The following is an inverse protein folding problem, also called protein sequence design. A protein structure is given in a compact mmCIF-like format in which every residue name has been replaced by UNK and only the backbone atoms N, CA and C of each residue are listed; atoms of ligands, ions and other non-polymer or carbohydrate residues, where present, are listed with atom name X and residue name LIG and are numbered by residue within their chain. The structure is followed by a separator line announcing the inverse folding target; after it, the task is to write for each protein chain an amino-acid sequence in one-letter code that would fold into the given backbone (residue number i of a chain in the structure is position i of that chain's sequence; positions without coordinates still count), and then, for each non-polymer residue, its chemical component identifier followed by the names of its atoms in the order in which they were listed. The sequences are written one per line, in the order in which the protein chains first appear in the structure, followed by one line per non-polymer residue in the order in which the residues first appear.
data_IF_795323666647
#
_entry.id   IF_795323666647
#
_cell.length_a   1.000
_cell.length_b   1.000
_cell.length_c   1.000
_cell.angle_alpha   90.00
_cell.angle_beta   90.00
_cell.angle_gamma   90.00
#
_symmetry.space_group_name_H-M   'P 1'
#
loop_
_entity.id
_entity.type
_entity.pdbx_description
1 polymer ?
#
# COMPACT_ATOMS: atom_id res chain seq x y z
N UNK A 1 9.63 -5.46 -4.92
CA UNK A 1 10.26 -4.18 -4.94
C UNK A 1 9.32 -4.00 -3.14
N UNK A 2 10.33 -3.84 -2.32
CA UNK A 2 9.70 -3.19 -0.72
C UNK A 2 10.18 -1.55 0.00
N UNK A 3 8.86 -0.69 -0.43
CA UNK A 3 9.30 0.34 0.06
C UNK A 3 9.56 0.78 1.08
N UNK A 4 10.08 1.61 1.53
CA UNK A 4 10.84 1.67 3.13
C UNK A 4 10.79 3.07 3.31
N UNK A 5 10.14 3.45 4.37
CA UNK A 5 10.08 4.98 5.12
C UNK A 5 11.66 4.67 6.24
N UNK A 6 12.88 5.52 6.77
CA UNK A 6 13.16 5.79 8.04
C UNK A 6 13.24 6.96 8.47
N UNK A 7 12.47 7.13 9.69
CA UNK A 7 12.10 8.20 10.28
C UNK A 7 13.55 8.48 11.80
N UNK A 8 14.30 9.55 11.33
CA UNK A 8 15.88 9.02 12.63
C UNK A 8 16.37 10.24 12.41
N UNK A 9 16.42 11.05 13.57
CA UNK A 9 16.99 12.34 13.42
C UNK A 9 19.00 12.23 13.67
N UNK A 10 19.18 11.11 13.99
CA UNK A 10 20.43 10.81 13.86
C UNK A 10 21.12 10.34 12.89
N UNK A 11 21.58 11.14 12.20
CA UNK A 11 22.48 10.63 10.93
C UNK A 11 23.25 9.19 10.50
N UNK A 12 23.99 8.94 12.01
CA UNK A 12 24.92 8.17 12.32
C UNK A 12 24.00 6.81 12.02
N UNK A 13 22.93 6.70 12.73
CA UNK A 13 22.22 5.47 13.05
C UNK A 13 21.24 5.52 11.66
N UNK A 14 20.45 6.61 11.54
CA UNK A 14 19.87 6.48 9.45
C UNK A 14 20.89 5.96 8.82
N UNK A 15 21.91 6.25 8.75
CA UNK A 15 23.03 5.95 7.87
C UNK A 15 23.45 4.33 7.85
N UNK A 16 23.28 3.82 9.08
CA UNK A 16 23.36 2.58 9.43
C UNK A 16 22.01 1.52 9.18
N UNK A 17 21.00 2.06 9.15
CA UNK A 17 19.77 1.35 8.60
C UNK A 17 19.75 1.32 7.43
N UNK A 18 20.10 2.28 6.49
CA UNK A 18 20.34 2.30 5.49
C UNK A 18 21.24 1.34 5.01
N UNK A 19 22.46 1.01 5.41
CA UNK A 19 23.41 0.58 5.37
C UNK A 19 22.78 -1.35 5.31
N UNK A 20 22.38 -1.72 6.45
CA UNK A 20 21.70 -2.91 7.27
C UNK A 20 20.52 -3.57 5.51
N UNK A 21 19.85 -2.22 5.05
CA UNK A 21 19.11 -2.35 4.25
C UNK A 21 19.56 -2.85 3.04
N UNK A 22 20.77 -2.30 2.50
CA UNK A 22 21.55 -2.42 0.97
C UNK A 22 21.96 -3.65 1.48
N UNK A 23 22.48 -4.19 2.59
CA UNK A 23 23.12 -5.68 2.79
C UNK A 23 21.85 -6.86 2.50
N UNK A 24 20.45 -6.56 3.40
CA UNK A 24 19.33 -6.84 3.26
C UNK A 24 18.80 -7.41 1.81
N UNK A 25 19.12 -6.32 1.22
CA UNK A 25 18.62 -6.12 -0.71
C UNK A 25 19.29 -7.05 -1.28
N UNK A 26 20.90 -7.18 -1.26
CA UNK A 26 21.73 -7.82 -1.81
C UNK A 26 21.91 -9.36 -1.55
N UNK A 27 21.40 -9.76 0.12
CA UNK A 27 21.17 -11.20 0.50
C UNK A 27 20.00 -11.85 0.43
N UNK A 28 19.16 -11.12 0.00
CA UNK A 28 18.07 -11.70 -0.46
C UNK A 28 17.64 -11.61 -1.85
N UNK A 29 18.27 -11.11 -2.65
CA UNK A 29 17.87 -10.25 -4.18
C UNK A 29 16.41 -9.46 -3.86
N UNK A 30 16.21 -8.75 -3.36
CA UNK A 30 14.71 -8.07 -3.30
C UNK A 30 15.18 -6.33 -3.41
N UNK A 31 14.53 -5.97 -4.19
CA UNK A 31 14.53 -4.57 -4.46
C UNK A 31 14.15 -3.49 -3.41
N UNK A 32 14.69 -2.63 -2.56
CA UNK A 32 14.14 -1.74 -2.07
C UNK A 32 14.12 -0.58 -2.12
N UNK A 33 13.40 0.11 -1.88
CA UNK A 33 13.15 1.77 -2.62
C UNK A 33 13.03 2.18 -1.08
N UNK A 34 14.26 3.20 -0.91
CA UNK A 34 13.98 4.38 1.11
C UNK A 34 14.01 5.91 0.58
N UNK A 35 12.62 6.43 1.60
CA UNK A 35 12.42 7.74 1.89
C UNK A 35 13.47 7.15 3.19
N UNK A 36 13.58 8.65 3.34
CA UNK A 36 14.62 9.42 4.71
C UNK A 36 13.87 10.62 5.00
N UNK A 37 13.23 11.04 6.40
CA UNK A 37 13.17 11.88 7.53
C UNK A 37 13.99 12.09 8.29
N UNK A 38 13.94 13.01 8.62
CA UNK A 38 15.13 13.75 9.74
C UNK A 38 13.56 13.86 11.22
N UNK A 39 12.69 13.32 11.37
CA UNK A 39 11.33 13.56 12.46
C UNK A 39 10.22 13.29 12.05
N UNK A 40 9.24 13.06 12.49
CA UNK A 40 8.16 12.75 12.29
C UNK A 40 7.05 14.11 11.88
N UNK A 41 7.55 15.14 11.85
CA UNK A 41 6.69 15.80 11.32
C UNK A 41 6.98 15.86 9.78
N UNK A 42 8.12 15.91 9.18
CA UNK A 42 8.26 15.83 7.55
C UNK A 42 8.11 14.50 7.09
N UNK A 43 8.22 13.42 8.03
CA UNK A 43 7.70 11.96 7.69
C UNK A 43 5.65 11.90 7.03
N UNK A 44 4.97 13.18 8.29
CA UNK A 44 3.63 13.35 7.85
C UNK A 44 3.14 14.27 6.88
N UNK A 45 3.98 15.10 6.71
CA UNK A 45 4.04 16.48 5.58
C UNK A 45 3.97 15.97 3.92
N UNK A 46 4.72 14.41 4.08
CA UNK A 46 5.01 13.84 2.37
C UNK A 46 4.32 12.40 2.60
N UNK A 47 3.72 12.23 4.03
CA UNK A 47 3.18 10.51 3.82
C UNK A 47 2.24 10.67 3.36
N UNK A 48 2.17 9.05 2.42
CA UNK A 48 1.62 8.47 1.42
C UNK A 48 1.29 6.98 2.11
N UNK A 49 0.17 6.39 1.76
CA UNK A 49 -0.30 4.48 1.92
C UNK A 49 0.56 4.21 0.89
N UNK A 50 2.01 4.45 0.74
CA UNK A 50 2.99 3.55 -0.08
C UNK A 50 3.82 2.60 0.21
N UNK A 51 4.10 2.79 1.62
CA UNK A 51 5.17 2.02 2.17
C UNK A 51 5.05 0.81 2.98
N UNK A 52 5.90 -0.38 2.38
CA UNK A 52 5.36 -1.59 2.90
C UNK A 52 5.72 -1.54 4.51
N UNK A 53 6.97 -0.63 5.02
CA UNK A 53 7.15 -0.59 6.40
C UNK A 53 7.81 0.86 6.71
N UNK A 54 7.85 0.93 7.70
CA UNK A 54 8.64 2.27 8.54
C UNK A 54 9.20 2.10 9.65
N UNK A 55 10.63 2.69 9.67
CA UNK A 55 11.27 2.60 10.76
C UNK A 55 11.06 3.72 11.40
N UNK A 56 10.59 3.85 13.01
CA UNK A 56 10.51 5.21 13.63
C UNK A 56 11.60 5.14 15.01
N UNK A 57 12.26 6.16 15.10
CA UNK A 57 12.71 6.76 16.49
C UNK A 57 11.56 7.02 16.85
N UNK A 58 12.00 6.83 18.42
CA UNK A 58 10.58 7.59 19.20
C UNK A 58 11.36 8.92 19.34
N UNK A 59 12.44 9.02 19.64
CA UNK A 59 13.33 10.80 19.92
C UNK A 59 14.13 11.22 18.80
N UNK A 60 12.30 12.41 18.57
CA UNK A 60 12.74 13.09 17.20
C UNK A 60 12.46 14.11 17.54
N UNK A 61 13.18 15.55 17.20
CA UNK A 61 12.84 16.78 17.17
C UNK A 61 11.54 16.98 16.90
N UNK A 62 10.70 18.31 16.83
CA UNK A 62 9.09 18.84 16.80
C UNK A 62 8.36 17.69 16.65
N UNK A 63 8.31 16.43 16.41
CA UNK A 63 7.50 15.40 16.49
C UNK A 63 8.04 14.19 17.03
N UNK A 64 7.92 13.47 18.31
CA UNK A 64 8.14 12.31 18.49
C UNK A 64 7.54 10.88 17.88
N UNK A 65 8.15 10.22 17.69
CA UNK A 65 7.71 8.60 16.61
C UNK A 65 6.33 8.27 17.26
N UNK A 66 6.02 8.53 18.52
CA UNK A 66 4.93 7.93 18.88
C UNK A 66 3.85 8.34 18.45
N UNK A 67 3.69 9.86 18.12
CA UNK A 67 2.42 10.96 17.77
C UNK A 67 2.54 10.60 16.06
N UNK A 68 3.71 10.30 15.79
CA UNK A 68 4.00 9.75 14.40
C UNK A 68 2.93 8.50 14.06
N UNK A 69 3.18 8.03 14.56
CA UNK A 69 2.80 6.69 14.29
C UNK A 69 0.94 6.61 14.65
N UNK A 70 0.81 7.16 15.50
CA UNK A 70 -0.70 7.64 16.12
C UNK A 70 -1.33 7.99 14.69
N UNK A 71 -0.81 9.38 14.47
CA UNK A 71 -1.34 9.95 12.77
C UNK A 71 -1.06 9.16 12.02
N UNK A 72 -0.28 8.31 11.49
CA UNK A 72 0.02 7.32 10.27
C UNK A 72 -1.15 6.36 10.39
N UNK A 73 -1.37 5.80 11.49
CA UNK A 73 -2.41 5.04 11.78
C UNK A 73 -4.19 5.70 11.47
N UNK A 74 -4.12 6.77 11.67
CA UNK A 74 -5.72 7.19 11.11
C UNK A 74 -5.51 7.61 9.78
N UNK A 75 -4.50 7.74 8.91
CA UNK A 75 -4.26 7.51 7.29
C UNK A 75 -4.31 5.86 7.17
N UNK A 76 -3.61 5.29 7.38
CA UNK A 76 -3.25 3.39 7.08
C UNK A 76 -2.91 2.98 8.50
N UNK A 77 -4.01 2.05 7.91
CA UNK A 77 -3.90 0.98 9.29
C UNK A 77 -2.68 -0.06 8.72
N UNK A 78 -2.87 -0.38 7.60
CA UNK A 78 -1.93 -1.62 6.78
C UNK A 78 -0.51 -1.67 6.97
N UNK A 79 -0.41 0.13 6.83
CA UNK A 79 1.49 0.08 6.58
C UNK A 79 2.40 -0.48 8.14
N UNK A 80 3.12 -1.28 7.83
CA UNK A 80 3.55 -1.90 8.85
C UNK A 80 4.83 -0.89 9.46
N UNK A 81 4.87 -0.72 10.92
CA UNK A 81 5.82 0.17 11.98
C UNK A 81 5.78 -0.77 12.66
N UNK A 82 7.52 -0.55 12.78
CA UNK A 82 9.14 -0.79 13.56
C UNK A 82 9.61 0.45 14.49
N UNK A 83 9.79 -0.08 15.86
CA UNK A 83 10.40 1.09 16.22
C UNK A 83 11.68 0.58 16.34
N UNK A 84 12.76 1.95 16.24
CA UNK A 84 14.35 1.01 16.41
C UNK A 84 14.69 2.50 17.28
N UNK A 85 14.82 2.29 18.74
CA UNK A 85 14.90 3.70 19.54
C UNK A 85 15.76 3.01 21.14
N UNK A 86 16.01 4.59 21.39
CA UNK A 86 16.85 3.90 23.12
C UNK A 86 15.23 3.98 23.96
N UNK A 87 14.51 4.33 24.18
CA UNK A 87 13.00 4.56 24.54
C UNK A 87 12.70 3.10 25.21
N UNK A 88 13.29 2.33 26.01
CA UNK A 88 12.46 0.85 26.34
C UNK A 88 10.98 1.23 27.30
N UNK A 89 10.97 3.11 27.67
CA UNK A 89 9.95 2.81 28.44
C UNK A 89 8.36 3.22 27.35
N UNK A 90 8.36 3.28 26.42
CA UNK A 90 7.65 3.31 25.34
C UNK A 90 7.22 1.95 24.45
N UNK A 91 7.80 0.80 24.63
CA UNK A 91 7.48 -0.41 24.03
C UNK A 91 5.77 -0.82 24.21
N UNK A 92 5.39 -0.72 25.47
CA UNK A 92 3.75 -0.80 25.57
C UNK A 92 2.88 -0.02 25.17
N UNK A 93 3.30 1.24 24.60
CA UNK A 93 2.29 1.92 23.71
C UNK A 93 2.78 1.45 22.32
N UNK A 94 3.81 0.73 22.08
CA UNK A 94 3.75 0.31 20.72
C UNK A 94 2.55 -0.66 19.70
N UNK A 95 1.90 -1.16 21.55
CA UNK A 95 0.78 -2.06 21.03
C UNK A 95 -0.81 -1.14 20.64
N UNK A 96 -0.69 0.02 21.06
CA UNK A 96 -1.59 1.23 20.38
C UNK A 96 -1.43 0.89 19.19
N UNK A 97 -0.64 1.79 18.78
CA UNK A 97 -0.37 1.86 17.04
C UNK A 97 -0.40 0.77 16.25
N UNK A 98 -0.50 -0.71 16.84
CA UNK A 98 0.11 -2.28 16.17
C UNK A 98 0.93 -1.97 15.58
N UNK A 99 2.62 -1.53 16.46
CA UNK A 99 3.71 -2.03 15.76
C UNK A 99 4.27 -3.46 15.57
N UNK A 100 4.44 -3.63 14.29
CA UNK A 100 4.76 -5.04 14.61
C UNK A 100 6.10 -5.73 15.07
N UNK A 101 7.02 -4.63 16.05
CA UNK A 101 8.14 -5.00 16.95
C UNK A 101 8.19 -3.34 17.07
N UNK A 102 9.13 -3.64 18.23
CA UNK A 102 9.95 -2.61 18.71
C UNK A 102 11.57 -2.99 19.13
N UNK A 103 12.71 -2.23 18.66
CA UNK A 103 13.75 -2.81 18.89
C UNK A 103 14.32 -1.76 19.41
N UNK A 104 15.35 -2.30 20.49
CA UNK A 104 16.38 -1.16 21.30
C UNK A 104 17.61 -1.13 20.94
N UNK A 105 17.87 0.09 20.51
CA UNK A 105 19.28 0.24 20.06
C UNK A 105 20.51 0.01 21.06
N UNK A 106 21.23 -0.62 20.64
CA UNK A 106 21.79 -0.77 19.53
C UNK A 106 21.55 -1.85 19.00
N UNK A 107 21.21 -1.48 17.59
CA UNK A 107 20.46 -2.90 16.95
C UNK A 107 21.86 -3.43 16.13
N UNK A 108 21.57 -4.79 16.06
CA UNK A 108 22.54 -5.66 14.84
C UNK A 108 22.00 -6.38 13.74
N UNK A 109 22.81 -6.08 12.95
CA UNK A 109 22.33 -6.95 11.42
C UNK A 109 21.63 -7.74 11.63
N UNK A 110 21.94 -9.07 12.08
CA UNK A 110 21.56 -10.54 12.64
C UNK A 110 20.15 -10.47 12.93
N UNK A 111 19.81 -9.12 13.93
CA UNK A 111 18.36 -9.00 14.65
C UNK A 111 17.29 -7.82 13.27
N UNK A 112 17.53 -7.47 12.90
CA UNK A 112 17.29 -6.54 11.82
C UNK A 112 16.56 -7.27 10.57
N UNK A 113 17.72 -8.07 10.09
CA UNK A 113 17.62 -9.31 8.86
C UNK A 113 16.43 -9.90 9.35
N UNK A 114 15.90 -10.64 10.46
CA UNK A 114 14.81 -11.27 10.98
C UNK A 114 13.48 -10.87 11.23
N UNK A 115 14.09 -9.16 11.05
CA UNK A 115 12.42 -8.46 11.23
C UNK A 115 12.21 -8.35 9.81
N UNK A 116 12.99 -8.21 9.16
CA UNK A 116 13.04 -7.87 7.26
C UNK A 116 12.45 -9.03 6.87
N UNK A 117 12.87 -10.12 7.10
CA UNK A 117 12.45 -11.25 6.60
C UNK A 117 10.63 -11.40 7.06
N UNK A 118 10.65 -11.20 8.47
CA UNK A 118 8.87 -10.86 8.20
C UNK A 118 8.13 -10.04 7.92
N UNK A 119 8.83 -8.27 7.65
CA UNK A 119 8.02 -7.81 6.81
C UNK A 119 7.85 -7.63 5.44
N UNK A 120 9.02 -8.68 5.17
CA UNK A 120 8.55 -8.98 3.26
C UNK A 120 7.28 -10.15 3.36
N UNK A 121 7.25 -11.14 4.20
CA UNK A 121 6.61 -12.01 4.06
C UNK A 121 5.06 -11.15 4.31
N UNK A 122 4.96 -10.62 4.84
CA UNK A 122 3.77 -9.58 5.37
C UNK A 122 3.19 -8.65 4.03
N UNK A 123 4.38 -8.23 3.54
CA UNK A 123 4.27 -7.30 2.30
C UNK A 123 3.57 -8.19 1.09
N UNK A 124 4.44 -9.14 1.44
CA UNK A 124 4.08 -9.85 0.12
C UNK A 124 3.07 -10.76 0.16
N UNK A 125 2.36 -10.77 1.38
CA UNK A 125 0.80 -11.15 1.79
C UNK A 125 0.08 -10.22 1.33
N UNK A 126 0.01 -9.39 1.87
CA UNK A 126 -0.79 -7.93 1.38
C UNK A 126 -0.57 -7.63 -0.27
N UNK A 127 0.24 -7.82 -0.68
CA UNK A 127 0.11 -7.88 -2.67
C UNK A 127 -0.65 -8.64 -2.86
N UNK A 128 -0.70 -10.07 -2.68
CA UNK A 128 -0.98 -11.23 -2.95
C UNK A 128 -3.08 -11.26 -2.39
N UNK A 129 -3.38 -10.25 -2.06
CA UNK A 129 -4.78 -10.09 -1.81
C UNK A 129 -5.35 -10.84 -3.21
N UNK A 130 -6.73 -11.49 -3.62
CA UNK A 130 -6.61 -12.27 -4.55
C UNK A 130 -8.40 -12.60 -4.48
N UNK A 131 -8.87 -12.45 -5.69
CA UNK A 131 -10.24 -13.27 -5.98
C UNK A 131 -10.15 -14.67 -6.74
N UNK A 132 -11.14 -15.45 -6.38
CA UNK A 132 -11.37 -16.98 -6.78
C UNK A 132 -12.55 -16.68 -8.13
N UNK A 133 -12.17 -17.06 -9.23
CA UNK A 133 -13.39 -16.79 -10.08
C UNK A 133 -13.36 -18.40 -10.39
N UNK A 134 -14.62 -18.64 -11.22
CA UNK A 134 -15.12 -19.84 -11.74
C UNK A 134 -14.94 -19.55 -13.51
N UNK A 135 -13.60 -20.46 -14.04
CA UNK A 135 -13.86 -20.04 -15.66
C UNK A 135 -14.62 -21.45 -16.27
N UNK A 136 -15.28 -21.52 -16.38
CA UNK A 136 -16.24 -22.99 -17.08
C UNK A 136 -15.88 -23.93 -16.14
N UNK A 137 -15.21 -24.80 -16.32
CA UNK A 137 -14.64 -25.97 -15.29
C UNK A 137 -13.31 -25.58 -14.36
N UNK A 138 -12.92 -24.79 -14.90
CA UNK A 138 -11.69 -24.52 -13.99
C UNK A 138 -11.79 -23.08 -12.91
N UNK A 139 -11.08 -23.54 -11.98
CA UNK A 139 -10.55 -22.40 -10.76
C UNK A 139 -9.89 -21.79 -10.98
N UNK A 140 -9.84 -20.33 -11.11
CA UNK A 140 -8.82 -19.39 -10.99
C UNK A 140 -8.57 -18.42 -10.34
N UNK A 141 -7.90 -18.27 -9.50
CA UNK A 141 -7.43 -17.53 -8.78
C UNK A 141 -6.60 -15.77 -9.24
N UNK A 142 -7.26 -14.96 -9.32
CA UNK A 142 -6.84 -13.81 -9.77
C UNK A 142 -6.22 -12.75 -8.79
N UNK A 143 -4.77 -12.13 -8.74
CA UNK A 143 -4.66 -10.80 -8.02
C UNK A 143 -5.19 -9.92 -8.02
N UNK A 144 -5.70 -9.25 -7.07
CA UNK A 144 -6.64 -8.13 -7.18
C UNK A 144 -5.79 -6.93 -7.88
N UNK A 145 -4.15 -6.68 -7.20
CA UNK A 145 -3.44 -5.79 -8.15
C UNK A 145 -3.05 -6.03 -9.23
N UNK A 146 -3.36 -7.04 -9.90
CA UNK A 146 -3.24 -7.29 -11.64
C UNK A 146 -4.10 -7.21 -12.33
N UNK A 147 -5.74 -6.73 -11.36
CA UNK A 147 -6.83 -6.80 -12.29
C UNK A 147 -7.01 -4.92 -12.59
N UNK A 148 -6.57 -4.23 -13.58
CA UNK A 148 -7.28 -2.91 -13.97
C UNK A 148 -8.71 -3.15 -13.79
N UNK A 149 -9.89 -3.46 -14.33
CA UNK A 149 -11.13 -3.21 -14.08
C UNK A 149 -11.98 -4.37 -13.99
N UNK A 150 -13.12 -4.35 -13.75
CA UNK A 150 -14.01 -5.36 -13.88
C UNK A 150 -15.16 -5.33 -14.76
N UNK A 151 -15.93 -5.46 -15.55
CA UNK A 151 -16.73 -5.06 -16.53
C UNK A 151 -18.00 -6.38 -16.67
N UNK A 152 -18.80 -5.98 -16.22
CA UNK A 152 -20.50 -6.93 -16.93
C UNK A 152 -20.84 -6.63 -18.11
N UNK A 153 -21.53 -7.70 -18.21
CA UNK A 153 -21.77 -7.58 -19.91
C UNK A 153 -22.76 -8.61 -19.86
N UNK A 154 -24.43 -8.65 -19.93
CA UNK A 154 -25.42 -9.48 -20.29
C UNK A 154 -24.94 -10.91 -19.28
N UNK A 155 -24.73 -10.53 -17.59
CA UNK A 155 -24.76 -11.68 -16.81
C UNK A 155 -23.00 -12.03 -16.47
N UNK A 156 -22.29 -11.85 -17.54
CA UNK A 156 -20.88 -12.44 -17.43
C UNK A 156 -20.08 -11.00 -17.06
N UNK A 157 -19.05 -11.25 -15.95
CA UNK A 157 -18.04 -11.07 -15.56
C UNK A 157 -16.73 -10.87 -16.12
N UNK A 158 -16.33 -9.56 -16.97
CA UNK A 158 -15.00 -10.00 -17.32
C UNK A 158 -13.82 -9.34 -16.47
N UNK A 159 -12.79 -9.74 -15.97
CA UNK A 159 -11.61 -9.41 -15.26
C UNK A 159 -10.72 -9.13 -16.41
N UNK A 160 -10.64 -7.74 -16.63
CA UNK A 160 -9.27 -7.06 -16.88
C UNK A 160 -8.61 -7.51 -16.67
N UNK A 161 -7.36 -7.70 -16.99
CA UNK A 161 -5.87 -8.11 -16.40
C UNK A 161 -4.25 -8.15 -17.38
N UNK A 162 -3.84 -6.96 -16.25
CA UNK A 162 -2.28 -7.67 -16.74
C UNK A 162 -2.04 -9.04 -17.44
N UNK A 163 -2.64 -9.97 -17.44
CA UNK A 163 -2.07 -11.50 -17.86
C UNK A 163 -3.30 -11.78 -18.64
N UNK A 164 -4.03 -10.81 -18.78
CA UNK A 164 -5.29 -11.14 -20.40
C UNK A 164 -6.63 -11.08 -19.58
N UNK A 165 -7.82 -11.52 -20.03
CA UNK A 165 -9.05 -11.52 -19.56
C UNK A 165 -9.88 -12.81 -19.11
N UNK A 166 -10.58 -12.60 -17.97
CA UNK A 166 -10.83 -13.61 -17.74
C UNK A 166 -12.55 -13.66 -17.44
N UNK A 167 -13.51 -14.22 -17.66
CA UNK A 167 -14.83 -14.49 -17.47
C UNK A 167 -15.24 -15.45 -15.94
N UNK A 168 -16.50 -14.73 -15.52
CA UNK A 168 -17.15 -15.76 -15.28
C UNK A 168 -18.57 -15.76 -15.25
N UNK A 169 -19.60 -16.17 -14.88
CA UNK A 169 -21.36 -15.93 -14.73
C UNK A 169 -21.62 -14.74 -13.55
N UNK A 170 -22.34 -14.06 -13.41
CA UNK A 170 -22.22 -13.43 -12.32
C UNK A 170 -22.48 -12.00 -12.24
N UNK A 171 -22.31 -11.09 -11.71
CA UNK A 171 -22.93 -9.29 -11.44
C UNK A 171 -22.14 -8.37 -10.66
N UNK A 172 -22.10 -7.15 -11.02
CA UNK A 172 -20.89 -6.76 -10.17
C UNK A 172 -21.19 -6.67 -8.65
N UNK A 173 -22.38 -6.41 -8.41
CA UNK A 173 -22.77 -6.38 -7.22
C UNK A 173 -22.26 -7.77 -6.26
N UNK A 174 -21.84 -8.67 -6.42
CA UNK A 174 -21.20 -10.31 -6.40
C UNK A 174 -19.75 -9.98 -5.87
N UNK A 175 -19.41 -8.64 -6.42
CA UNK A 175 -17.85 -8.60 -6.16
C UNK A 175 -18.01 -7.21 -5.96
N UNK A 176 -18.26 -6.22 -5.74
CA UNK A 176 -18.38 -4.97 -6.01
C UNK A 176 -17.77 -4.66 -4.15
N UNK A 177 -18.39 -5.18 -3.22
CA UNK A 177 -17.96 -5.34 -1.91
C UNK A 177 -16.38 -5.44 -1.50
N UNK A 178 -16.18 -6.50 -2.11
CA UNK A 178 -14.83 -6.78 -1.50
C UNK A 178 -13.81 -6.28 -2.60
N UNK A 179 -13.90 -5.61 -3.88
CA UNK A 179 -12.98 -4.26 -4.73
C UNK A 179 -12.72 -3.33 -3.99
N UNK A 180 -14.37 -2.85 -3.52
CA UNK A 180 -14.16 -1.62 -3.28
C UNK A 180 -13.32 -1.67 -2.10
N UNK A 181 -13.18 -2.12 -1.35
CA UNK A 181 -12.41 -2.84 0.25
C UNK A 181 -11.18 -2.54 -0.35
N UNK A 182 -10.92 -3.29 -1.42
CA UNK A 182 -9.12 -3.16 -1.95
C UNK A 182 -8.93 -2.17 -2.97
N UNK A 183 -9.53 -1.11 -3.07
CA UNK A 183 -9.29 0.45 -3.95
C UNK A 183 -9.75 0.31 -5.43
N UNK A 184 -10.63 -0.76 -5.55
CA UNK A 184 -11.74 -0.17 -6.64
C UNK A 184 -12.80 0.71 -6.42
N UNK A 185 -13.09 1.44 -7.73
CA UNK A 185 -14.11 2.19 -7.43
C UNK A 185 -15.55 2.15 -8.73
N UNK A 186 -16.72 2.13 -8.61
CA UNK A 186 -17.55 2.09 -9.43
C UNK A 186 -17.71 3.02 -10.54
N UNK A 187 -17.21 3.37 -11.73
CA UNK A 187 -17.40 4.52 -12.35
C UNK A 187 -18.88 4.40 -12.93
N UNK A 188 -19.05 3.55 -13.77
CA UNK A 188 -20.88 3.49 -14.11
C UNK A 188 -21.49 2.16 -14.07
N UNK A 189 -22.85 1.99 -14.40
CA UNK A 189 -23.10 0.56 -13.85
C UNK A 189 -23.34 -0.77 -14.41
N UNK A 190 -21.86 -0.85 -15.18
CA UNK A 190 -20.97 -1.62 -16.10
C UNK A 190 -19.78 -1.91 -15.70
N UNK A 191 -18.87 -0.84 -15.32
CA UNK A 191 -17.56 -0.83 -14.78
C UNK A 191 -17.64 -0.52 -13.22
N UNK A 192 -16.23 -1.66 -12.72
CA UNK A 192 -16.24 -1.17 -11.38
C UNK A 192 -14.36 -1.34 -11.47
N UNK A 193 -13.65 -0.05 -11.09
CA UNK A 193 -12.12 0.10 -11.89
C UNK A 193 -11.36 0.02 -10.60
N UNK A 194 -10.14 -0.19 -11.08
CA UNK A 194 -9.03 -0.11 -10.15
C UNK A 194 -8.28 0.97 -10.03
N UNK A 195 -8.17 1.93 -8.69
CA UNK A 195 -7.98 3.07 -8.80
C UNK A 195 -6.51 3.05 -8.97
N UNK A 196 -5.32 2.05 -8.77
CA UNK A 196 -4.22 2.11 -8.93
C UNK A 196 -3.66 1.88 -10.47
N UNK A 197 -4.37 1.52 -11.60
CA UNK A 197 -4.41 1.38 -12.95
C UNK A 197 -5.22 2.88 -13.82
N UNK A 198 -5.68 3.91 -13.13
CA UNK A 198 -6.00 4.55 -13.31
C UNK A 198 -4.86 6.02 -14.30
N UNK A 199 -4.68 6.09 -15.15
CA UNK A 199 -3.31 6.77 -15.54
C UNK A 199 -4.11 8.27 -15.95
N UNK A 200 -5.42 8.56 -16.14
CA UNK A 200 -6.29 10.19 -16.33
C UNK A 200 -7.33 9.68 -16.03
N UNK A 201 -8.23 11.18 -15.63
CA UNK A 201 -9.27 11.33 -15.63
C UNK A 201 -9.52 12.78 -16.72
N UNK A 202 -10.31 12.80 -17.89
CA UNK A 202 -10.45 13.79 -18.59
C UNK A 202 -12.06 13.33 -19.22
N UNK A 203 -12.76 14.84 -19.57
CA UNK A 203 -14.31 14.91 -20.47
C UNK A 203 -15.04 13.70 -19.99
N UNK A 204 -15.06 13.13 -18.56
CA UNK A 204 -15.68 12.00 -18.48
C UNK A 204 -15.90 10.44 -19.06
N UNK A 205 -14.09 10.18 -19.39
CA UNK A 205 -13.37 9.48 -19.69
C UNK A 205 -12.14 8.82 -18.76
N UNK A 206 -11.97 7.73 -18.47
CA UNK A 206 -10.69 7.41 -17.58
C UNK A 206 -10.09 6.18 -18.45
N UNK A 207 -9.07 6.93 -18.40
CA UNK A 207 -8.07 5.67 -19.36
C UNK A 207 -7.38 4.91 -17.67
N UNK A 208 -7.55 3.79 -17.94
CA UNK A 208 -7.01 2.73 -17.28
C UNK A 208 -6.82 1.46 -18.06
N UNK A 209 -5.48 1.44 -17.93
CA UNK A 209 -4.54 0.75 -18.34
C UNK A 209 -4.16 0.93 -19.81
N UNK A 210 -4.26 0.47 -21.00
CA UNK A 210 -4.94 1.20 -22.16
C UNK A 210 -5.82 1.40 -22.44
N UNK A 211 -7.16 1.35 -22.25
CA UNK A 211 -8.55 1.10 -22.21
C UNK A 211 -9.27 2.58 -21.68
N UNK A 212 -10.16 3.09 -22.67
CA UNK A 212 -10.86 4.53 -21.84
C UNK A 212 -12.19 3.99 -21.72
N UNK A 213 -12.63 4.18 -20.65
CA UNK A 213 -13.95 3.63 -19.81
C UNK A 213 -14.75 4.89 -19.50
N UNK A 214 -16.21 4.73 -20.02
CA UNK A 214 -16.54 5.89 -19.57
C UNK A 214 -17.19 6.00 -18.27
N UNK A 215 -17.34 7.16 -17.94
CA UNK A 215 -17.69 7.64 -16.48
C UNK A 215 -18.81 8.07 -16.49
N UNK A 216 -20.00 7.65 -15.66
CA UNK A 216 -21.29 8.58 -15.78
C UNK A 216 -21.35 9.86 -15.17
N UNK A 217 -22.39 10.70 -15.97
CA UNK A 217 -22.42 11.62 -15.26
C UNK A 217 -22.46 11.91 -14.09
N UNK A 218 -23.70 11.24 -13.49
CA UNK A 218 -23.91 11.11 -11.71
C UNK A 218 -22.75 11.02 -10.69
N UNK A 219 -21.68 9.93 -11.72
CA UNK A 219 -20.41 9.38 -10.69
C UNK A 219 -19.27 10.73 -10.83
N UNK A 220 -19.48 11.81 -11.98
CA UNK A 220 -18.10 12.14 -12.38
C UNK A 220 -17.31 12.16 -11.37
N UNK A 221 -17.86 13.86 -10.45
CA UNK A 221 -17.39 14.32 -9.85
C UNK A 221 -16.56 13.50 -8.43
N UNK A 222 -17.46 12.52 -7.73
CA UNK A 222 -17.16 11.42 -6.98
C UNK A 222 -15.78 10.49 -7.02
N UNK A 223 -15.93 10.05 -9.01
CA UNK A 223 -15.19 9.37 -9.41
C UNK A 223 -13.76 9.87 -9.37
N UNK A 224 -13.60 11.55 -10.20
CA UNK A 224 -12.52 11.93 -10.00
C UNK A 224 -11.94 12.54 -8.58
N UNK A 225 -13.05 12.65 -7.54
CA UNK A 225 -12.36 12.83 -6.01
C UNK A 225 -11.64 11.47 -5.83
N UNK A 226 -12.40 10.52 -6.05
CA UNK A 226 -11.57 8.97 -5.59
C UNK A 226 -10.47 9.31 -6.13
N UNK A 227 -10.33 9.19 -7.66
CA UNK A 227 -8.80 9.18 -7.86
C UNK A 227 -7.48 10.15 -7.36
N UNK A 228 -8.44 10.91 -7.21
CA UNK A 228 -7.38 12.63 -6.87
C UNK A 228 -6.88 12.07 -5.46
N UNK A 229 -8.16 11.34 -4.52
CA UNK A 229 -7.40 11.10 -3.27
C UNK A 229 -6.60 9.87 -3.35
N UNK A 230 -7.12 8.96 -4.21
CA UNK A 230 -6.11 8.06 -4.21
C UNK A 230 -4.68 7.99 -5.10
N UNK A 231 -4.51 9.35 -5.96
CA UNK A 231 -2.92 9.62 -6.57
C UNK A 231 -2.82 10.72 -5.62
N UNK A 232 -3.56 11.37 -4.86
CA UNK A 232 -3.19 12.39 -3.81
C UNK A 232 -2.62 11.45 -2.82
N UNK A 233 -3.03 10.25 -2.22
CA UNK A 233 -2.43 9.32 -1.40
C UNK A 233 -1.29 8.99 -1.61
N UNK A 234 -0.63 8.80 -3.27
CA UNK A 234 -0.11 8.38 -4.41
C UNK A 234 1.25 9.58 -4.55
N UNK A 235 0.72 10.26 -4.86
CA UNK A 235 1.31 12.05 -5.10
C UNK A 235 1.18 12.94 -4.97
N UNK A 236 2.05 13.72 -4.22
CA UNK A 236 2.80 15.54 -4.34
C UNK A 236 3.90 15.17 -4.33
N UNK A 237 4.28 15.84 -6.02
CA UNK A 237 5.48 16.06 -6.26
C UNK A 237 5.88 17.37 -5.77
#
# INVERSE_FOLDING_TARGET
MLRVAIAEDNSKDRERLQSFLKQYETEKNTQIEIAEYTDGSKLLEQYRPCYDVIFLDVEMPEMDGMKAAEKIREMDEEVILIFITNMAKYAIRGYQVQALDYVLKPVKYEAFSVKMDKVKRLAEKKKDKSITIKTGTATRRLLLSHIQYVEVVQHLLIFHTEDGDFSTRGVLKDVESVLEENGFYKCNKCYLVNLRHVRSVHDGMALVGNDQLQVSRARKKAFAEAVADYIGNMQSI
#
